data_IF_962685079627
#
_entry.id   IF_962685079627
#
_cell.length_a   1.000
_cell.length_b   1.000
_cell.length_c   1.000
_cell.angle_alpha   90.00
_cell.angle_beta   90.00
_cell.angle_gamma   90.00
#
_symmetry.space_group_name_H-M   'P 1'
#
loop_
_entity.id
_entity.type
_entity.pdbx_description
1 polymer ?
#
# COMPACT_ATOMS: atom_id res chain seq x y z
N UNK A 1 22.84 28.88 47.46
CA UNK A 1 23.25 27.46 47.56
C UNK A 1 23.28 26.19 47.51
N UNK A 2 23.19 25.39 46.74
CA UNK A 2 23.02 23.69 46.82
C UNK A 2 21.28 23.80 46.30
N UNK A 3 21.09 23.27 45.01
CA UNK A 3 19.83 22.19 44.86
C UNK A 3 20.09 20.73 45.00
N UNK A 4 18.36 19.98 45.49
CA UNK A 4 18.21 18.65 45.44
C UNK A 4 16.83 18.28 46.03
N UNK A 5 16.20 17.35 45.93
CA UNK A 5 16.05 15.92 44.76
C UNK A 5 14.83 15.71 44.26
N UNK A 6 14.81 14.99 43.12
CA UNK A 6 13.67 13.87 42.80
C UNK A 6 13.85 13.66 41.46
N UNK A 7 14.95 12.89 41.01
CA UNK A 7 14.73 12.47 39.91
C UNK A 7 15.28 11.08 39.96
N UNK A 8 14.73 9.92 40.27
CA UNK A 8 15.22 8.58 40.26
C UNK A 8 14.36 7.62 41.35
N UNK A 9 13.03 6.80 40.69
CA UNK A 9 12.56 5.81 40.85
C UNK A 9 12.16 5.03 38.72
N UNK A 10 12.89 4.17 38.85
CA UNK A 10 12.19 3.20 37.67
C UNK A 10 13.66 2.46 37.21
N UNK A 11 14.02 1.54 38.14
CA UNK A 11 14.75 0.37 37.86
C UNK A 11 14.81 -0.40 39.31
N UNK A 12 13.40 -1.58 38.62
CA UNK A 12 13.74 -2.66 38.85
C UNK A 12 12.32 -3.54 38.07
N UNK A 13 12.78 -4.70 37.41
CA UNK A 13 11.98 -5.99 37.08
C UNK A 13 12.13 -5.91 35.37
N UNK A 14 13.77 -6.63 35.45
CA UNK A 14 14.32 -6.90 33.88
C UNK A 14 12.97 -8.05 33.23
N UNK A 15 13.49 -7.97 32.18
CA UNK A 15 13.78 -9.24 30.96
C UNK A 15 14.50 -8.51 30.15
N UNK A 16 15.51 -9.59 29.77
CA UNK A 16 16.98 -10.02 29.25
C UNK A 16 16.26 -9.38 27.59
N UNK A 17 17.08 -8.20 26.71
CA UNK A 17 17.43 -8.00 25.61
C UNK A 17 18.73 -8.61 25.32
N UNK A 18 18.85 -9.38 24.82
CA UNK A 18 20.44 -10.44 24.33
C UNK A 18 20.29 -9.26 22.62
N UNK A 19 21.53 -8.30 23.19
CA UNK A 19 22.38 -7.41 21.96
C UNK A 19 23.32 -8.08 21.48
N UNK A 20 23.28 -8.78 20.36
CA UNK A 20 25.01 -9.42 19.87
C UNK A 20 25.68 -7.91 19.57
N UNK A 21 26.90 -7.91 20.94
CA UNK A 21 27.64 -8.01 20.55
C UNK A 21 28.20 -6.93 19.40
N UNK A 22 28.50 -5.73 19.50
CA UNK A 22 29.79 -5.18 17.69
C UNK A 22 30.99 -4.93 18.49
N UNK A 23 31.63 -6.09 18.59
CA UNK A 23 33.26 -5.91 18.65
C UNK A 23 33.73 -7.09 18.07
N UNK A 24 34.36 -6.18 16.53
CA UNK A 24 35.95 -6.37 15.76
C UNK A 24 35.73 -5.40 14.67
N UNK A 25 36.66 -4.48 14.72
CA UNK A 25 37.81 -4.74 13.59
C UNK A 25 38.06 -3.01 13.52
N UNK A 26 38.76 -2.54 14.73
CA UNK A 26 39.78 -1.36 14.11
C UNK A 26 41.29 -2.42 13.96
N UNK A 27 42.26 -2.10 12.76
CA UNK A 27 43.53 -2.23 12.56
C UNK A 27 43.13 -3.43 11.25
N UNK A 28 43.27 -2.80 9.69
CA UNK A 28 44.67 -3.82 9.15
C UNK A 28 44.72 -2.49 7.63
N UNK A 29 45.46 -2.35 7.28
CA UNK A 29 46.39 -1.27 6.37
C UNK A 29 45.83 -1.21 4.86
N UNK A 30 46.08 0.15 4.58
CA UNK A 30 46.02 0.28 2.91
C UNK A 30 46.81 -0.66 2.44
N UNK A 31 46.50 -1.72 1.19
CA UNK A 31 47.05 -1.32 0.08
C UNK A 31 46.23 -1.90 -1.42
N UNK A 32 46.44 -1.37 -2.44
CA UNK A 32 45.97 -2.13 -3.61
C UNK A 32 44.62 -1.74 -4.59
N UNK A 33 44.91 -1.33 -5.01
CA UNK A 33 43.88 -0.58 -6.64
C UNK A 33 43.88 -1.85 -7.21
N UNK A 34 43.28 -2.71 -7.70
CA UNK A 34 42.48 -3.53 -8.67
C UNK A 34 41.31 -2.77 -9.31
N UNK A 35 41.41 -2.74 -10.97
CA UNK A 35 40.31 -2.74 -11.42
C UNK A 35 39.12 -3.84 -11.49
N UNK A 36 37.95 -3.49 -10.77
CA UNK A 36 36.99 -4.41 -10.90
C UNK A 36 36.60 -4.98 -12.05
N UNK A 37 36.56 -6.21 -12.24
CA UNK A 37 35.91 -6.98 -13.39
C UNK A 37 35.02 -6.46 -14.05
N UNK A 38 34.77 -5.65 -15.40
CA UNK A 38 32.96 -5.40 -15.84
C UNK A 38 31.97 -6.24 -16.09
N UNK A 39 30.85 -6.01 -15.62
CA UNK A 39 29.87 -6.95 -15.73
C UNK A 39 29.62 -7.48 -17.36
N UNK A 40 29.41 -9.00 -17.18
CA UNK A 40 29.10 -9.23 -18.48
C UNK A 40 28.07 -9.02 -19.32
N UNK A 41 27.64 -8.11 -20.46
CA UNK A 41 26.65 -7.59 -21.11
C UNK A 41 25.60 -8.53 -20.76
N UNK A 42 24.51 -7.47 -20.52
CA UNK A 42 23.29 -8.09 -19.80
C UNK A 42 22.47 -9.49 -21.14
N UNK A 43 22.35 -10.78 -20.90
CA UNK A 43 21.77 -11.53 -21.97
C UNK A 43 20.86 -11.10 -21.68
N UNK A 44 19.59 -10.78 -22.90
CA UNK A 44 18.59 -10.38 -23.23
C UNK A 44 17.74 -11.33 -22.17
N UNK A 45 16.70 -11.18 -21.20
CA UNK A 45 16.00 -11.93 -20.30
C UNK A 45 14.81 -12.75 -21.12
N UNK A 46 15.00 -14.15 -20.74
CA UNK A 46 14.01 -15.06 -21.11
C UNK A 46 12.25 -14.71 -20.83
N UNK A 47 11.25 -14.50 -21.53
CA UNK A 47 10.27 -13.92 -21.22
C UNK A 47 9.87 -13.89 -19.49
N UNK A 48 9.40 -12.89 -19.04
CA UNK A 48 9.52 -12.88 -17.65
C UNK A 48 7.98 -13.25 -17.12
N UNK A 49 7.65 -14.25 -15.84
CA UNK A 49 7.06 -15.29 -15.47
C UNK A 49 5.43 -14.89 -15.93
N UNK A 50 5.38 -13.70 -16.10
CA UNK A 50 3.63 -13.46 -17.06
C UNK A 50 3.84 -13.69 -18.04
N UNK A 51 2.38 -13.98 -18.92
CA UNK A 51 2.01 -14.50 -20.18
C UNK A 51 2.48 -13.34 -20.69
N UNK A 52 3.22 -13.56 -22.14
CA UNK A 52 3.05 -12.16 -23.29
C UNK A 52 1.75 -11.97 -23.09
N UNK A 53 1.77 -10.83 -23.77
CA UNK A 53 0.49 -9.98 -24.36
C UNK A 53 -0.52 -11.21 -25.52
N UNK A 54 -1.21 -12.46 -25.92
CA UNK A 54 -1.19 -13.37 -25.85
C UNK A 54 -2.41 -12.95 -26.66
N UNK A 55 -2.20 -12.20 -27.90
CA UNK A 55 -3.88 -12.07 -29.11
C UNK A 55 -4.21 -13.57 -29.20
N UNK A 56 -4.90 -14.14 -28.55
CA UNK A 56 -5.88 -15.61 -28.76
C UNK A 56 -6.35 -14.97 -29.54
N UNK A 57 -6.36 -15.68 -31.06
CA UNK A 57 -6.86 -15.92 -32.38
C UNK A 57 -8.82 -15.99 -31.70
N UNK A 58 -9.40 -15.27 -31.68
CA UNK A 58 -10.75 -15.70 -31.40
C UNK A 58 -11.71 -14.77 -30.82
N UNK A 59 -10.99 -13.78 -29.44
CA UNK A 59 -12.45 -12.76 -29.12
C UNK A 59 -11.32 -11.61 -28.67
N UNK A 60 -11.13 -10.68 -29.54
CA UNK A 60 -10.38 -9.19 -29.02
C UNK A 60 -11.29 -8.56 -27.32
N UNK A 61 -10.79 -9.22 -26.40
CA UNK A 61 -11.04 -8.43 -25.52
C UNK A 61 -10.41 -7.15 -25.41
N UNK A 62 -10.31 -5.94 -26.02
CA UNK A 62 -9.73 -4.82 -26.02
C UNK A 62 -9.53 -4.39 -24.33
N UNK A 63 -8.88 -4.90 -24.10
CA UNK A 63 -7.61 -4.84 -23.13
C UNK A 63 -7.16 -3.01 -23.11
N UNK A 64 -7.85 -2.44 -23.05
CA UNK A 64 -7.47 -0.80 -22.59
C UNK A 64 -6.68 -0.50 -21.96
N UNK A 65 -5.15 -0.27 -22.55
CA UNK A 65 -3.95 0.40 -22.12
C UNK A 65 -4.09 1.65 -21.46
N UNK A 66 -4.30 1.83 -19.86
CA UNK A 66 -4.24 3.57 -19.44
C UNK A 66 -3.07 4.03 -19.29
N UNK A 67 -1.86 3.22 -18.83
CA UNK A 67 -0.71 3.32 -18.54
C UNK A 67 0.35 1.94 -19.30
N UNK A 68 1.02 2.36 -19.90
CA UNK A 68 2.14 1.65 -20.45
C UNK A 68 3.06 1.29 -19.77
N UNK A 69 3.63 2.31 -18.52
CA UNK A 69 4.79 2.12 -18.20
C UNK A 69 5.83 3.13 -18.09
N UNK A 70 5.77 3.64 -19.45
CA UNK A 70 6.85 3.96 -19.87
C UNK A 70 6.84 5.82 -19.76
N UNK A 71 6.11 6.40 -18.86
CA UNK A 71 6.43 7.34 -18.23
C UNK A 71 5.01 7.48 -16.76
N UNK A 72 5.05 8.57 -15.99
CA UNK A 72 4.10 8.19 -15.06
C UNK A 72 2.98 9.19 -16.11
N UNK A 73 1.89 8.79 -15.98
CA UNK A 73 0.66 9.03 -16.46
C UNK A 73 -0.72 9.32 -15.74
N UNK A 74 -1.62 10.28 -15.56
CA UNK A 74 -2.74 10.42 -14.87
C UNK A 74 -4.20 10.72 -15.52
N UNK A 75 -5.48 10.38 -15.09
CA UNK A 75 -6.83 10.60 -15.66
C UNK A 75 -7.88 10.14 -14.36
N UNK A 76 -9.21 10.06 -15.34
CA UNK A 76 -10.03 10.00 -14.92
C UNK A 76 -10.97 8.66 -15.28
N UNK A 77 -11.32 7.90 -13.92
CA UNK A 77 -12.44 6.81 -14.70
C UNK A 77 -13.80 7.25 -14.88
N UNK A 78 -14.37 7.52 -16.00
CA UNK A 78 -15.84 8.11 -16.02
C UNK A 78 -15.59 9.57 -15.74
N UNK A 79 -16.98 10.31 -15.84
CA UNK A 79 -17.26 11.46 -15.63
C UNK A 79 -17.18 11.64 -13.97
N UNK A 80 -17.83 10.88 -13.21
CA UNK A 80 -18.20 10.53 -12.06
C UNK A 80 -16.90 9.74 -10.92
N UNK A 81 -16.37 9.01 -11.57
CA UNK A 81 -15.44 8.00 -11.12
C UNK A 81 -14.11 8.31 -10.60
N UNK A 82 -13.24 7.36 -9.94
CA UNK A 82 -12.04 8.13 -9.12
C UNK A 82 -10.84 8.54 -10.02
N UNK A 83 -10.02 9.67 -9.77
CA UNK A 83 -9.01 10.09 -10.62
C UNK A 83 -8.04 8.82 -10.46
N UNK A 84 -6.76 8.61 -11.35
CA UNK A 84 -6.04 7.29 -11.57
C UNK A 84 -4.69 8.39 -11.65
N UNK A 85 -3.37 7.51 -11.00
CA UNK A 85 -1.86 7.88 -11.23
C UNK A 85 -1.30 6.87 -11.43
N UNK A 86 -0.33 7.16 -12.40
CA UNK A 86 0.02 5.26 -12.49
C UNK A 86 1.36 5.25 -13.19
N UNK A 87 2.87 4.67 -12.50
CA UNK A 87 3.80 4.81 -13.28
C UNK A 87 4.18 3.52 -13.55
N UNK A 88 3.55 2.38 -13.55
CA UNK A 88 3.69 1.27 -14.38
C UNK A 88 2.86 0.98 -15.02
N UNK A 89 2.39 -0.35 -14.99
CA UNK A 89 1.44 -0.97 -15.90
C UNK A 89 0.46 -1.00 -15.70
N UNK A 90 -0.59 -0.06 -16.31
CA UNK A 90 -2.01 -0.09 -15.82
C UNK A 90 -3.42 -0.51 -16.80
N UNK A 91 -4.11 -1.40 -17.10
CA UNK A 91 -4.72 -1.43 -17.74
C UNK A 91 -6.42 -1.76 -17.35
N UNK A 92 -7.48 -1.66 -18.39
CA UNK A 92 -8.62 -1.93 -17.68
C UNK A 92 -9.23 -3.43 -18.08
N UNK A 93 -9.66 -4.31 -17.51
CA UNK A 93 -9.57 -5.84 -17.65
C UNK A 93 -9.31 -6.34 -16.84
N UNK A 94 -9.36 -7.72 -16.59
CA UNK A 94 -8.75 -8.89 -15.74
C UNK A 94 -7.28 -9.08 -16.07
N UNK A 95 -5.94 -8.83 -15.62
CA UNK A 95 -5.12 -9.58 -16.78
C UNK A 95 -4.25 -9.86 -15.28
N UNK A 96 -4.64 -10.45 -14.33
CA UNK A 96 -3.99 -11.44 -13.17
C UNK A 96 -3.69 -12.61 -14.05
N UNK A 97 -2.84 -13.42 -13.13
CA UNK A 97 -2.43 -14.83 -13.27
C UNK A 97 -3.69 -15.72 -13.50
N UNK A 98 -3.34 -16.50 -14.85
CA UNK A 98 -4.98 -17.27 -15.14
C UNK A 98 -5.67 -18.33 -14.09
N UNK A 99 -4.67 -19.07 -13.31
CA UNK A 99 -4.66 -19.75 -11.82
C UNK A 99 -5.41 -19.00 -10.62
N UNK A 100 -5.78 -17.75 -10.87
CA UNK A 100 -6.73 -16.69 -9.85
C UNK A 100 -8.05 -16.76 -9.88
N UNK A 101 -8.75 -16.83 -8.99
CA UNK A 101 -10.09 -16.20 -9.30
C UNK A 101 -10.38 -14.68 -8.79
N UNK A 102 -10.33 -14.21 -9.88
CA UNK A 102 -10.88 -12.62 -9.39
C UNK A 102 -12.08 -12.25 -9.51
N UNK A 103 -12.68 -11.59 -8.52
CA UNK A 103 -14.26 -11.46 -8.46
C UNK A 103 -14.19 -9.78 -8.17
N UNK A 104 -13.91 -9.27 -9.47
CA UNK A 104 -14.31 -7.81 -9.68
C UNK A 104 -14.83 -7.92 -11.03
N UNK A 105 -16.16 -6.86 -10.83
CA UNK A 105 -16.96 -6.69 -12.55
C UNK A 105 -16.16 -5.48 -12.78
N UNK A 106 -16.02 -4.44 -12.26
CA UNK A 106 -15.12 -3.48 -13.45
C UNK A 106 -13.67 -3.35 -13.08
N UNK A 107 -13.03 -4.05 -13.36
CA UNK A 107 -11.94 -4.78 -13.09
C UNK A 107 -10.52 -3.39 -13.89
N UNK A 108 -9.80 -3.13 -12.78
CA UNK A 108 -8.66 -2.58 -13.69
C UNK A 108 -7.42 -3.79 -13.15
N UNK A 109 -6.17 -3.81 -13.87
CA UNK A 109 -5.07 -4.32 -13.21
C UNK A 109 -3.96 -3.71 -13.67
N UNK A 110 -2.90 -3.61 -12.39
CA UNK A 110 -1.85 -2.88 -12.08
C UNK A 110 -1.14 -4.01 -12.18
N UNK A 111 0.65 -3.38 -12.14
CA UNK A 111 1.75 -3.92 -12.34
C UNK A 111 2.83 -3.05 -11.60
N UNK A 112 3.16 -3.30 -11.13
CA UNK A 112 4.65 -2.68 -10.96
C UNK A 112 5.45 -3.79 -11.26
N UNK A 113 6.94 -2.98 -11.51
CA UNK A 113 8.36 -3.94 -11.50
C UNK A 113 9.44 -3.46 -12.10
N UNK A 114 10.69 -3.83 -11.22
CA UNK A 114 12.08 -3.12 -12.04
C UNK A 114 12.27 -2.37 -12.97
N UNK A 115 11.44 -2.69 -14.08
CA UNK A 115 11.26 -1.77 -15.68
C UNK A 115 10.32 -0.70 -15.42
N UNK A 116 9.49 -0.81 -14.84
CA UNK A 116 8.66 0.47 -14.25
C UNK A 116 9.20 1.32 -14.34
N UNK A 117 8.76 2.74 -15.49
CA UNK A 117 9.07 4.26 -14.77
C UNK A 117 9.02 4.81 -13.72
N UNK A 118 9.77 5.88 -13.30
CA UNK A 118 9.37 6.02 -11.68
C UNK A 118 8.72 7.31 -12.19
N UNK A 119 8.15 7.68 -11.00
CA UNK A 119 7.18 8.76 -10.99
C UNK A 119 8.11 10.04 -11.17
N UNK A 120 9.03 10.39 -12.17
CA UNK A 120 9.71 11.75 -12.58
C UNK A 120 10.88 12.18 -11.38
N UNK A 121 11.65 12.48 -10.84
CA UNK A 121 12.53 12.33 -10.10
C UNK A 121 13.16 12.26 -9.05
N UNK A 122 14.48 11.25 -9.13
CA UNK A 122 15.25 10.60 -8.84
C UNK A 122 14.45 9.25 -7.84
N UNK A 123 13.81 9.65 -7.74
CA UNK A 123 12.70 8.66 -6.67
C UNK A 123 12.74 7.52 -6.93
N UNK A 124 12.82 6.69 -5.94
CA UNK A 124 12.75 5.27 -5.95
C UNK A 124 11.43 4.60 -5.59
N UNK A 125 10.24 5.48 -5.76
CA UNK A 125 8.57 5.50 -5.45
C UNK A 125 8.11 4.98 -6.99
N UNK A 126 6.95 3.91 -6.96
CA UNK A 126 6.19 3.16 -7.59
C UNK A 126 5.11 3.38 -7.42
N UNK A 127 4.24 4.00 -7.92
CA UNK A 127 2.49 4.16 -7.96
C UNK A 127 1.30 3.33 -8.66
N UNK A 128 0.15 3.09 -8.49
CA UNK A 128 -0.57 2.80 -9.23
C UNK A 128 -2.05 2.83 -8.58
N UNK A 129 -2.65 4.22 -8.54
CA UNK A 129 -3.36 4.57 -6.65
C UNK A 129 -4.46 5.30 -8.37
N UNK A 130 -6.01 4.92 -7.61
CA UNK A 130 -6.81 5.55 -7.61
C UNK A 130 -7.70 6.78 -6.18
N UNK A 131 -7.84 7.11 -6.59
CA UNK A 131 -7.73 9.14 -5.37
C UNK A 131 -9.61 9.15 -5.84
N UNK A 132 -10.33 9.26 -4.39
CA UNK A 132 -11.34 9.68 -4.33
C UNK A 132 -11.28 11.37 -4.69
N UNK A 133 -12.18 11.80 -5.32
CA UNK A 133 -12.68 13.50 -5.41
C UNK A 133 -13.90 13.73 -5.38
N UNK A 134 -14.19 15.74 -5.12
CA UNK A 134 -13.20 15.91 -4.35
C UNK A 134 -13.00 15.79 -3.19
N UNK A 135 -11.84 16.51 -2.37
CA UNK A 135 -11.24 16.12 -0.92
C UNK A 135 -12.66 16.67 -0.46
N UNK A 136 -12.47 15.99 0.93
CA UNK A 136 -14.04 16.14 1.47
C UNK A 136 -13.53 17.80 2.95
N UNK A 137 -14.36 17.95 3.55
CA UNK A 137 -14.96 18.91 4.24
C UNK A 137 -15.38 18.83 5.67
N UNK A 138 -14.98 19.23 6.59
CA UNK A 138 -15.75 19.07 7.55
C UNK A 138 -17.54 19.06 8.10
N UNK A 139 -17.45 18.04 8.50
CA UNK A 139 -18.67 17.67 9.13
C UNK A 139 -19.45 16.72 7.95
N UNK A 140 -18.73 16.33 7.07
CA UNK A 140 -19.34 15.25 6.09
C UNK A 140 -18.66 13.72 6.64
N UNK A 141 -19.45 13.34 6.15
CA UNK A 141 -19.89 11.39 6.18
C UNK A 141 -19.36 11.14 4.63
N UNK A 142 -18.50 10.01 4.70
CA UNK A 142 -18.06 9.44 3.29
C UNK A 142 -18.34 7.86 3.26
N UNK A 143 -18.72 7.49 2.52
CA UNK A 143 -18.46 6.05 2.41
C UNK A 143 -17.81 5.65 0.97
N UNK A 144 -16.74 4.98 1.25
CA UNK A 144 -15.61 4.59 0.08
C UNK A 144 -15.60 2.76 0.08
N UNK A 145 -16.12 2.49 -0.82
CA UNK A 145 -16.25 1.16 -1.04
C UNK A 145 -15.36 0.47 -2.51
N UNK A 146 -14.54 -0.58 -2.51
CA UNK A 146 -13.75 -0.75 -3.42
C UNK A 146 -13.43 -2.49 -3.65
N UNK A 147 -13.74 -3.47 -4.84
CA UNK A 147 -12.97 -4.51 -4.61
C UNK A 147 -11.54 -4.37 -4.75
N UNK A 148 -10.69 -5.36 -4.13
CA UNK A 148 -9.35 -5.59 -4.59
C UNK A 148 -8.89 -6.74 -4.17
N UNK A 149 -7.49 -6.68 -5.46
CA UNK A 149 -7.01 -8.27 -5.29
C UNK A 149 -5.43 -8.44 -5.32
N UNK A 150 -5.09 -8.30 -4.38
CA UNK A 150 -3.56 -8.80 -4.44
C UNK A 150 -3.09 -10.02 -5.34
N UNK A 151 -2.25 -9.98 -5.89
CA UNK A 151 -1.60 -11.19 -6.58
C UNK A 151 -1.10 -12.17 -5.76
N UNK A 152 -1.29 -12.96 -5.81
CA UNK A 152 0.21 -13.51 -4.76
C UNK A 152 1.78 -14.16 -5.29
N UNK A 153 2.90 -13.76 -4.45
CA UNK A 153 3.76 -13.93 -4.58
C UNK A 153 4.05 -15.39 -4.68
N UNK A 154 5.32 -15.40 -5.88
CA UNK A 154 5.79 -16.60 -6.21
C UNK A 154 7.37 -16.91 -5.97
N UNK A 155 7.82 -15.84 -5.22
CA UNK A 155 9.13 -15.52 -4.90
C UNK A 155 9.07 -14.85 -3.20
N UNK A 156 10.20 -15.10 -2.65
CA UNK A 156 10.18 -14.92 -1.16
C UNK A 156 10.72 -13.78 -1.36
N UNK A 157 9.61 -12.84 -1.00
CA UNK A 157 9.01 -11.13 -0.86
C UNK A 157 9.69 -10.62 0.59
N UNK A 158 10.95 -9.90 0.39
CA UNK A 158 11.42 -9.01 0.72
C UNK A 158 10.81 -8.32 1.16
N UNK A 159 10.14 -8.13 2.13
CA UNK A 159 9.26 -6.66 2.74
C UNK A 159 10.63 -6.33 3.35
N UNK A 160 10.96 -5.46 2.19
CA UNK A 160 12.38 -4.78 2.85
C UNK A 160 11.73 -3.49 4.15
N UNK A 161 12.75 -2.87 5.12
CA UNK A 161 12.13 -1.60 5.58
C UNK A 161 11.06 -0.58 5.34
N UNK A 162 11.07 -0.95 3.36
CA UNK A 162 10.71 0.46 2.87
C UNK A 162 9.42 0.08 2.76
N UNK A 163 8.36 0.98 2.78
CA UNK A 163 7.02 1.22 2.62
C UNK A 163 5.80 0.27 1.54
N UNK A 164 5.17 0.04 1.52
CA UNK A 164 4.18 -1.13 1.07
C UNK A 164 3.16 -0.98 1.39
N UNK A 165 2.31 0.51 0.57
CA UNK A 165 0.95 0.86 0.81
C UNK A 165 -0.14 0.59 0.14
N UNK A 166 -1.10 0.09 0.57
CA UNK A 166 -2.23 -0.63 -0.61
C UNK A 166 -3.57 0.41 -0.07
N UNK A 167 -3.29 1.19 0.79
CA UNK A 167 -4.47 2.36 0.94
C UNK A 167 -3.94 3.37 1.69
N UNK A 168 -4.45 4.38 1.48
CA UNK A 168 -4.44 5.85 2.35
C UNK A 168 -5.23 7.04 2.55
N UNK A 169 -6.09 6.90 3.69
CA UNK A 169 -6.26 8.42 3.75
C UNK A 169 -5.39 9.78 3.83
N UNK A 170 -5.30 10.14 3.36
CA UNK A 170 -4.33 11.39 2.88
C UNK A 170 -5.31 12.53 3.09
N UNK A 171 -5.23 13.82 4.39
CA UNK A 171 -4.95 15.24 4.07
C UNK A 171 -4.99 15.87 3.30
N UNK A 172 -4.86 16.99 2.89
CA UNK A 172 -4.03 17.89 2.45
C UNK A 172 -4.07 18.94 3.26
N UNK A 173 -4.44 19.44 4.44
CA UNK A 173 -4.22 20.63 5.30
C UNK A 173 -3.40 20.32 6.17
N UNK A 174 -2.15 20.27 5.79
CA UNK A 174 -1.16 20.43 6.13
C UNK A 174 -0.53 21.21 7.22
N UNK A 175 -1.07 21.87 8.43
CA UNK A 175 -0.37 23.27 8.79
C UNK A 175 0.97 22.79 9.52
N UNK A 176 1.48 21.62 8.83
CA UNK A 176 3.12 21.02 9.46
C UNK A 176 3.07 20.55 10.66
N UNK A 177 1.53 19.70 11.71
CA UNK A 177 1.85 19.34 12.82
C UNK A 177 1.41 17.98 12.24
N UNK A 178 0.68 17.85 11.49
CA UNK A 178 -0.19 16.14 11.27
C UNK A 178 0.44 15.66 10.07
N UNK A 179 0.99 14.45 9.96
CA UNK A 179 1.66 13.57 8.91
C UNK A 179 0.23 13.56 8.17
N UNK A 180 0.76 13.43 6.81
CA UNK A 180 0.01 13.62 5.71
C UNK A 180 -1.20 12.14 5.65
N UNK A 181 -0.61 11.59 6.03
CA UNK A 181 -1.52 9.79 6.21
C UNK A 181 -2.38 10.05 7.64
N UNK A 182 -3.66 9.91 7.46
CA UNK A 182 -4.16 9.81 8.74
C UNK A 182 -4.18 8.12 8.85
N UNK A 183 -4.92 7.63 7.94
CA UNK A 183 -4.94 6.21 8.10
C UNK A 183 -4.14 5.21 6.84
N UNK A 184 -3.79 4.08 7.16
CA UNK A 184 -2.79 2.90 5.89
C UNK A 184 -3.47 1.83 6.34
N UNK A 185 -3.30 1.23 5.30
CA UNK A 185 -3.42 -0.42 5.14
C UNK A 185 -1.93 -0.81 4.35
N UNK A 186 -0.51 -1.10 4.74
CA UNK A 186 0.58 -1.70 4.60
C UNK A 186 0.78 -2.83 4.39
N UNK A 187 1.57 -3.66 3.60
CA UNK A 187 1.98 -4.74 3.76
C UNK A 187 3.34 -4.64 4.39
N UNK A 188 3.60 -5.27 5.33
CA UNK A 188 4.79 -4.95 6.76
C UNK A 188 5.19 -6.21 7.48
N UNK A 189 6.51 -7.35 6.91
CA UNK A 189 6.78 -8.37 7.45
C UNK A 189 6.34 -9.49 7.30
N UNK A 190 5.49 -9.58 6.07
CA UNK A 190 4.45 -10.28 5.70
C UNK A 190 3.17 -10.21 6.36
N UNK A 191 3.14 -9.24 6.78
CA UNK A 191 1.92 -8.87 7.47
C UNK A 191 1.21 -7.79 6.92
N UNK A 192 -0.57 -8.08 6.38
CA UNK A 192 -1.48 -6.88 5.98
C UNK A 192 -1.60 -6.66 7.04
N UNK A 193 -1.44 -4.46 7.24
CA UNK A 193 -2.06 -4.29 8.63
C UNK A 193 -2.52 -3.28 8.47
N UNK A 194 -3.68 -2.67 9.10
CA UNK A 194 -4.23 -1.11 9.24
C UNK A 194 -3.95 -0.67 10.38
N UNK A 195 -3.45 0.91 9.91
CA UNK A 195 -2.29 1.57 11.00
C UNK A 195 -3.33 3.13 10.75
N UNK A 196 -3.38 3.97 11.95
CA UNK A 196 -3.94 5.08 12.29
C UNK A 196 -3.29 6.04 13.14
N UNK A 197 -2.42 7.35 12.58
CA UNK A 197 -1.64 8.16 12.59
C UNK A 197 -2.49 8.85 14.59
N UNK A 198 -3.76 8.67 14.91
CA UNK A 198 -4.51 8.90 16.27
C UNK A 198 -4.28 7.61 17.08
N UNK A 199 -3.24 6.44 16.91
CA UNK A 199 -3.39 5.57 17.45
C UNK A 199 -4.20 4.39 17.35
N UNK A 200 -4.00 3.56 18.19
CA UNK A 200 -5.13 2.65 18.46
C UNK A 200 -6.28 2.61 19.76
N UNK A 201 -7.21 2.45 19.67
CA UNK A 201 -8.34 2.67 20.43
C UNK A 201 -8.35 2.05 21.39
N UNK A 202 -8.18 2.35 22.84
CA UNK A 202 -8.29 1.65 24.13
C UNK A 202 -9.32 0.18 24.17
N UNK A 203 -8.56 -0.62 24.79
CA UNK A 203 -9.45 -2.02 24.39
C UNK A 203 -9.42 -2.81 23.77
N UNK A 204 -9.23 -2.68 22.46
CA UNK A 204 -9.10 -3.10 21.12
C UNK A 204 -7.79 -4.11 21.17
N UNK A 205 -7.94 -5.76 20.75
CA UNK A 205 -6.78 -6.52 20.90
C UNK A 205 -5.98 -6.15 19.29
N UNK A 206 -5.12 -5.77 18.96
CA UNK A 206 -4.15 -5.66 17.82
C UNK A 206 -4.17 -6.42 16.82
N UNK A 207 -4.52 -7.65 17.42
CA UNK A 207 -4.77 -8.64 16.16
C UNK A 207 -5.85 -8.81 15.13
N UNK A 208 -6.83 -7.87 15.80
CA UNK A 208 -7.78 -7.47 14.48
C UNK A 208 -7.64 -6.89 13.28
N UNK A 209 -6.32 -5.69 13.36
CA UNK A 209 -5.80 -4.72 12.43
C UNK A 209 -4.68 -5.42 11.68
N UNK A 210 -4.35 -7.02 11.58
CA UNK A 210 -3.23 -7.54 11.14
C UNK A 210 -3.89 -8.48 10.81
N UNK A 211 -3.00 -8.89 9.56
CA UNK A 211 -3.00 -10.82 9.44
C UNK A 211 -2.38 -10.75 8.49
N UNK A 212 -1.69 -12.49 8.51
CA UNK A 212 -0.75 -12.76 7.51
C UNK A 212 -1.05 -12.70 5.84
N UNK A 213 0.00 -12.44 5.57
CA UNK A 213 -0.01 -12.18 3.91
C UNK A 213 -1.41 -13.43 3.24
N UNK A 214 -0.67 -14.92 3.56
CA UNK A 214 -1.53 -15.71 2.92
C UNK A 214 -3.16 -15.63 2.97
N UNK A 215 -3.58 -14.93 4.38
CA UNK A 215 -4.57 -14.52 4.76
C UNK A 215 -5.34 -13.58 3.57
N UNK A 216 -4.64 -13.00 2.73
CA UNK A 216 -4.78 -11.83 2.00
C UNK A 216 -4.64 -11.77 0.11
N UNK A 217 -3.57 -12.11 0.26
CA UNK A 217 -3.03 -12.47 -0.77
C UNK A 217 -3.74 -13.78 -1.87
N UNK A 218 -4.20 -13.58 -2.80
CA UNK A 218 -4.49 -14.63 -4.16
C UNK A 218 -6.43 -14.32 -3.61
N UNK A 219 -6.56 -13.75 -3.10
CA UNK A 219 -8.08 -13.49 -2.82
C UNK A 219 -8.67 -12.38 -3.32
N UNK A 220 -9.52 -11.83 -3.46
CA UNK A 220 -10.62 -10.63 -3.73
C UNK A 220 -11.18 -10.26 -2.77
N UNK A 221 -11.04 -9.11 -1.87
CA UNK A 221 -11.09 -8.63 -1.11
C UNK A 221 -12.09 -7.47 -1.34
N UNK A 222 -13.18 -7.46 -0.20
CA UNK A 222 -14.71 -6.15 -0.46
C UNK A 222 -14.03 -5.10 0.91
N UNK A 223 -13.47 -3.79 0.34
CA UNK A 223 -13.24 -3.23 1.16
C UNK A 223 -13.93 -1.84 1.03
N UNK A 224 -14.24 -1.42 2.80
CA UNK A 224 -15.41 -0.87 3.02
C UNK A 224 -14.92 0.06 3.92
N UNK A 225 -15.00 1.63 4.01
CA UNK A 225 -14.17 2.71 4.47
C UNK A 225 -15.38 3.64 5.16
N UNK A 226 -15.76 3.87 5.77
CA UNK A 226 -16.60 5.32 6.34
C UNK A 226 -16.06 5.78 7.01
N UNK A 227 -16.01 7.23 7.16
CA UNK A 227 -15.21 8.57 7.65
C UNK A 227 -16.02 9.48 7.38
N UNK A 228 -16.24 10.12 9.18
CA UNK A 228 -16.94 11.09 9.76
C UNK A 228 -15.59 12.69 9.45
N UNK A 229 -15.49 13.55 8.83
CA UNK A 229 -14.85 14.71 9.22
C UNK A 229 -14.93 15.45 10.04
N UNK A 230 -13.81 15.95 10.39
CA UNK A 230 -14.02 16.80 11.58
C UNK A 230 -14.19 16.48 13.13
N UNK A 231 -14.38 17.37 14.04
CA UNK A 231 -14.89 16.78 15.52
C UNK A 231 -15.71 16.22 15.66
N UNK A 232 -15.21 15.21 16.73
CA UNK A 232 -16.19 13.75 16.77
C UNK A 232 -16.65 12.96 15.84
N UNK A 233 -15.42 12.82 14.64
CA UNK A 233 -15.14 11.84 13.70
C UNK A 233 -14.81 10.81 13.85
N UNK A 234 -15.20 10.00 13.13
CA UNK A 234 -14.57 8.62 13.02
C UNK A 234 -13.90 7.80 12.03
N UNK A 235 -13.45 6.83 11.89
CA UNK A 235 -12.46 5.52 10.78
C UNK A 235 -13.50 4.08 11.01
N UNK A 236 -14.32 4.10 10.45
CA UNK A 236 -14.37 2.38 10.30
C UNK A 236 -14.39 1.85 9.21
N UNK A 237 -13.55 0.89 9.04
CA UNK A 237 -12.73 0.32 8.50
C UNK A 237 -12.73 -1.34 8.26
N UNK A 238 -13.65 -1.70 7.25
CA UNK A 238 -13.50 -3.40 7.24
C UNK A 238 -13.06 -3.69 5.13
N UNK A 239 -12.41 -5.17 5.90
CA UNK A 239 -12.07 -5.95 4.77
C UNK A 239 -12.57 -7.44 4.82
N UNK A 240 -13.79 -7.49 3.96
CA UNK A 240 -13.96 -8.95 4.06
C UNK A 240 -13.84 -9.91 2.58
N UNK A 241 -13.31 -11.07 2.57
CA UNK A 241 -13.03 -11.88 1.80
C UNK A 241 -14.42 -11.83 0.82
N UNK A 242 -14.36 -11.78 -0.61
CA UNK A 242 -15.59 -12.36 -1.59
C UNK A 242 -15.76 -13.64 -1.38
N UNK A 243 -15.32 -14.27 -1.61
CA UNK A 243 -15.23 -15.66 -1.94
C UNK A 243 -15.82 -16.26 -0.58
N UNK A 244 -15.24 -16.04 0.84
CA UNK A 244 -15.91 -16.95 1.79
C UNK A 244 -16.68 -16.18 2.90
N UNK A 245 -16.84 -14.70 2.48
CA UNK A 245 -17.85 -13.88 3.28
C UNK A 245 -17.11 -13.68 4.84
N UNK A 246 -15.44 -14.02 4.72
CA UNK A 246 -14.90 -14.26 6.24
C UNK A 246 -14.31 -12.41 6.38
N UNK A 247 -14.69 -11.65 7.73
CA UNK A 247 -14.32 -10.94 7.90
C UNK A 247 -12.61 -11.41 7.78
N UNK A 248 -11.59 -10.70 7.48
CA UNK A 248 -10.19 -10.28 7.48
C UNK A 248 -9.83 -9.39 8.50
N UNK A 249 -10.24 -8.04 8.13
CA UNK A 249 -9.70 -6.85 9.01
C UNK A 249 -11.06 -5.76 9.52
N UNK A 250 -11.00 -5.49 11.04
CA UNK A 250 -11.87 -4.52 11.28
C UNK A 250 -11.20 -3.41 12.16
N UNK A 251 -11.09 -2.31 11.86
CA UNK A 251 -11.04 -0.61 12.36
C UNK A 251 -11.71 0.36 12.36
N UNK A 252 -11.87 0.28 13.75
CA UNK A 252 -13.27 0.93 14.30
C UNK A 252 -12.51 1.87 15.58
N UNK A 253 -12.81 3.58 14.87
CA UNK A 253 -11.83 4.56 15.92
C UNK A 253 -13.29 5.75 15.56
N UNK A 254 -14.03 5.90 17.12
CA UNK A 254 -15.11 6.99 17.57
C UNK A 254 -14.33 7.98 17.91
N UNK A 255 -15.15 9.31 17.87
CA UNK A 255 -14.66 10.18 19.16
C UNK A 255 -13.34 11.00 18.75
N UNK A 256 -12.47 11.25 17.15
CA UNK A 256 -11.52 11.84 16.98
C UNK A 256 -11.55 12.43 15.97
N UNK A 257 -10.74 13.94 16.01
CA UNK A 257 -10.40 15.03 14.81
C UNK A 257 -10.28 14.71 13.52
N UNK A 258 -10.83 14.47 13.00
CA UNK A 258 -10.44 13.36 11.36
C UNK A 258 -9.81 14.63 10.81
N UNK A 259 -8.92 14.64 10.28
CA UNK A 259 -8.81 16.10 9.30
C UNK A 259 -9.52 15.70 8.16
N UNK A 260 -10.18 17.26 7.75
CA UNK A 260 -10.61 17.21 6.50
C UNK A 260 -10.06 17.55 5.31
N UNK A 261 -10.42 18.09 4.22
CA UNK A 261 -9.45 18.18 2.78
C UNK A 261 -8.70 17.00 2.65
N UNK A 262 -9.87 15.63 2.79
CA UNK A 262 -8.95 14.32 2.40
C UNK A 262 -9.30 13.61 1.31
N UNK A 263 -8.53 12.60 1.30
CA UNK A 263 -9.04 11.97 -0.12
C UNK A 263 -8.42 10.43 0.49
N UNK A 264 -9.16 9.49 0.40
CA UNK A 264 -9.07 7.91 0.47
C UNK A 264 -8.47 8.08 -1.57
N UNK A 265 -7.14 7.09 -1.38
CA UNK A 265 -6.09 6.85 -2.25
C UNK A 265 -6.32 5.08 -2.24
N UNK A 266 -6.33 4.85 -2.78
CA UNK A 266 -6.28 2.68 -3.00
C UNK A 266 -5.79 2.41 -4.46
N UNK A 267 -4.63 1.16 -4.07
CA UNK A 267 -4.25 0.65 -5.06
C UNK A 267 -2.99 0.18 -4.76
N UNK A 268 -1.47 1.00 -5.05
CA UNK A 268 -0.31 0.00 -4.78
C UNK A 268 0.72 1.52 -4.59
N UNK A 269 1.11 1.68 -3.87
CA UNK A 269 2.38 2.58 -3.18
C UNK A 269 3.86 2.05 -2.92
N UNK A 270 4.87 2.21 -3.58
CA UNK A 270 6.00 1.13 -2.78
C UNK A 270 7.13 2.09 -3.11
N UNK A 271 8.11 1.53 -2.02
CA UNK A 271 9.70 1.48 -2.90
C UNK A 271 9.94 0.65 -4.02
N UNK A 272 11.08 0.83 -4.83
CA UNK A 272 11.65 0.16 -5.73
C UNK A 272 11.69 -1.02 -5.75
N UNK A 273 12.53 -1.17 -4.70
CA UNK A 273 13.35 -2.48 -3.66
C UNK A 273 12.60 -3.26 -3.74
N UNK A 274 11.42 -3.59 -3.65
CA UNK A 274 9.70 -4.73 -3.80
C UNK A 274 10.55 -5.24 -5.47
N UNK A 275 10.47 -6.38 -5.36
CA UNK A 275 10.17 -7.64 -6.62
C UNK A 275 8.88 -7.15 -7.49
N UNK A 276 8.45 -7.72 -8.78
CA UNK A 276 7.41 -7.43 -9.28
C UNK A 276 6.10 -7.86 -8.44
N UNK A 277 5.60 -6.51 -8.43
CA UNK A 277 4.15 -7.00 -8.08
C UNK A 277 2.90 -6.57 -8.79
N UNK A 278 1.56 -7.30 -8.75
CA UNK A 278 0.38 -6.97 -9.50
C UNK A 278 -0.52 -7.05 -8.84
N UNK A 279 -1.35 -6.66 -9.03
CA UNK A 279 -3.07 -6.67 -8.49
C UNK A 279 -4.06 -6.31 -9.58
N UNK A 280 -5.60 -6.77 -8.72
CA UNK A 280 -6.33 -6.01 -9.88
C UNK A 280 -7.21 -5.08 -8.72
N UNK A 281 -8.03 -4.40 -9.16
CA UNK A 281 -8.63 -3.31 -8.16
C UNK A 281 -10.27 -2.59 -9.64
N UNK A 282 -11.20 -2.53 -8.45
CA UNK A 282 -12.27 -2.48 -9.34
C UNK A 282 -13.44 -1.89 -8.73
N UNK A 283 -14.84 -2.01 -9.31
CA UNK A 283 -16.41 -1.73 -8.24
C UNK A 283 -16.17 -0.73 -7.36
N UNK A 284 -15.67 0.37 -8.07
CA UNK A 284 -15.46 2.08 -7.22
C UNK A 284 -17.13 2.06 -6.62
N UNK A 285 -17.34 2.39 -5.35
CA UNK A 285 -18.31 3.27 -4.90
C UNK A 285 -17.97 4.31 -3.75
N UNK A 286 -17.74 5.21 -4.61
CA UNK A 286 -17.02 6.20 -3.20
C UNK A 286 -18.24 7.19 -3.67
N UNK A 287 -18.75 7.81 -2.60
CA UNK A 287 -19.68 8.81 -1.75
C UNK A 287 -19.73 9.60 -0.79
N UNK A 288 -20.45 10.89 -0.95
CA UNK A 288 -20.81 11.26 0.70
C UNK A 288 -22.22 10.48 0.98
N UNK A 289 -22.60 10.62 1.98
CA UNK A 289 -23.76 10.34 2.82
C UNK A 289 -24.12 10.88 4.22
N UNK A 290 -23.85 12.08 4.22
CA UNK A 290 -24.65 13.00 5.32
C UNK A 290 -23.39 14.04 5.23
#
# INVERSE_FOLDING_TARGET
MAPHPLANALLDMGVNFIVPRLERMVNKPANENRPRPTPPPATPSAAGPYPPIHQDAGTPLTVDCLNNGGQQSSGMLGKCGPKWQATGLLHRGNLTRGDQRVNIKECYTGRLGPAGTHGGSNNSRQRIEFLSWPPSEPGQVHLYQWSYHLEAFDYDYPSSSAFFTLMQLLTRDHQGVLPPAIFRLELVGREVRAQCHYGTPPGQPQTKWAVPLPDFEGKTMDHVLEVKYGEGGYIHYRITDIGTGKLVIEFNLDGINVAAKASVKCGMYRNKVCGPAAFAIGDFKFKRVA
#
